data_IF_809980372840
#
_entry.id   IF_809980372840
#
_cell.length_a   1.000
_cell.length_b   1.000
_cell.length_c   1.000
_cell.angle_alpha   90.00
_cell.angle_beta   90.00
_cell.angle_gamma   90.00
#
_symmetry.space_group_name_H-M   'P 1'
#
loop_
_entity.id
_entity.type
_entity.pdbx_description
1 polymer ?
#
# COMPACT_ATOMS: atom_id res chain seq x y z
N UNK A 1 -16.75 -19.68 -12.02
CA UNK A 1 -17.50 -20.06 -10.88
C UNK A 1 -16.76 -21.04 -10.73
N UNK A 2 -16.55 -21.92 -11.30
CA UNK A 2 -15.66 -23.94 -10.75
C UNK A 2 -14.07 -23.28 -10.70
N UNK A 3 -13.61 -22.70 -11.64
CA UNK A 3 -12.30 -22.13 -11.32
C UNK A 3 -11.81 -21.70 -9.54
N UNK A 4 -12.74 -20.43 -9.65
CA UNK A 4 -12.65 -20.09 -8.39
C UNK A 4 -12.45 -20.50 -7.09
N UNK A 5 -13.75 -21.70 -7.15
CA UNK A 5 -13.90 -22.79 -6.16
C UNK A 5 -12.30 -23.79 -6.35
N UNK A 6 -11.78 -23.85 -7.18
CA UNK A 6 -10.86 -24.86 -6.93
C UNK A 6 -9.74 -23.68 -6.40
N UNK A 7 -9.11 -22.97 -6.86
CA UNK A 7 -8.16 -21.91 -6.42
C UNK A 7 -8.27 -21.29 -4.89
N UNK A 8 -9.60 -21.57 -4.29
CA UNK A 8 -9.77 -20.99 -3.14
C UNK A 8 -9.09 -22.14 -2.04
N UNK A 9 -9.27 -23.37 -2.50
CA UNK A 9 -8.37 -24.30 -1.62
C UNK A 9 -6.82 -24.06 -1.53
N UNK A 10 -6.43 -23.47 -2.56
CA UNK A 10 -4.92 -23.24 -2.64
C UNK A 10 -4.72 -21.61 -1.82
N UNK A 11 -5.04 -21.04 -2.18
CA UNK A 11 -5.00 -19.54 -2.17
C UNK A 11 -5.21 -19.11 -0.66
N UNK A 12 -6.99 -19.75 -0.34
CA UNK A 12 -7.76 -19.53 1.03
C UNK A 12 -7.45 -18.00 1.40
N UNK A 13 -8.31 -17.31 0.43
CA UNK A 13 -8.60 -16.02 0.59
C UNK A 13 -9.70 -15.56 1.52
N UNK A 14 -9.52 -14.50 2.00
CA UNK A 14 -10.29 -13.91 3.13
C UNK A 14 -11.57 -13.10 2.48
N UNK A 15 -11.30 -12.89 1.45
CA UNK A 15 -12.51 -12.42 1.18
C UNK A 15 -12.44 -12.48 -0.81
N UNK A 16 -13.88 -12.84 -0.84
CA UNK A 16 -13.95 -13.06 -2.79
C UNK A 16 -14.92 -12.02 -2.87
N UNK A 17 -14.64 -11.65 -4.21
CA UNK A 17 -14.86 -10.41 -4.76
C UNK A 17 -15.65 -11.25 -6.65
N UNK A 18 -16.84 -11.74 -6.34
CA UNK A 18 -17.60 -12.06 -7.64
C UNK A 18 -18.38 -11.22 -8.41
N UNK A 19 -18.62 -11.88 -9.72
CA UNK A 19 -19.92 -11.17 -10.30
C UNK A 19 -20.42 -11.93 -9.97
N UNK A 20 -22.01 -11.26 -10.24
CA UNK A 20 -23.57 -12.51 -10.35
C UNK A 20 -23.22 -13.26 -11.68
N UNK A 21 -23.34 -12.46 -12.91
CA UNK A 21 -23.25 -12.81 -14.13
C UNK A 21 -21.96 -13.88 -14.84
N UNK A 22 -21.97 -15.15 -14.36
CA UNK A 22 -20.91 -16.11 -14.45
C UNK A 22 -21.56 -17.16 -15.56
N UNK A 23 -20.10 -17.37 -16.80
CA UNK A 23 -20.76 -18.98 -17.61
C UNK A 23 -20.56 -19.87 -16.46
N UNK A 24 -21.11 -21.00 -16.75
CA UNK A 24 -20.89 -22.41 -16.45
C UNK A 24 -21.80 -22.17 -14.78
N UNK A 25 -20.88 -21.66 -13.69
CA UNK A 25 -21.14 -21.50 -12.49
C UNK A 25 -21.71 -19.79 -12.24
N UNK A 26 -22.73 -19.61 -12.12
CA UNK A 26 -22.71 -18.09 -11.50
C UNK A 26 -22.42 -17.59 -10.14
N UNK A 27 -22.49 -16.42 -9.99
CA UNK A 27 -22.17 -15.61 -8.58
C UNK A 27 -23.10 -15.34 -7.44
N UNK A 28 -23.89 -16.37 -7.54
CA UNK A 28 -25.00 -16.85 -6.91
C UNK A 28 -24.99 -18.22 -6.13
N UNK A 29 -24.22 -19.38 -7.19
CA UNK A 29 -24.37 -20.49 -6.68
C UNK A 29 -22.84 -20.49 -6.61
N UNK A 30 -21.73 -19.83 -6.47
CA UNK A 30 -20.75 -19.40 -6.32
C UNK A 30 -20.61 -19.30 -4.67
N UNK A 31 -21.26 -17.96 -4.74
CA UNK A 31 -21.20 -17.56 -3.01
C UNK A 31 -22.04 -18.57 -1.91
N UNK A 32 -23.26 -19.28 -2.91
CA UNK A 32 -23.50 -20.65 -1.55
C UNK A 32 -22.56 -21.72 -1.83
N UNK A 33 -21.69 -22.34 -2.58
CA UNK A 33 -20.98 -22.91 -2.31
C UNK A 33 -20.16 -22.65 -1.08
N UNK A 34 -19.66 -21.21 -1.56
CA UNK A 34 -18.49 -21.04 -0.40
C UNK A 34 -18.68 -20.70 0.45
N UNK A 35 -20.23 -20.49 1.36
CA UNK A 35 -20.85 -20.19 2.16
C UNK A 35 -20.71 -21.60 2.77
N UNK A 36 -20.94 -22.72 2.31
CA UNK A 36 -21.37 -24.35 2.45
C UNK A 36 -20.27 -25.15 3.08
N UNK A 37 -18.74 -24.60 1.85
CA UNK A 37 -17.76 -25.17 2.55
C UNK A 37 -16.46 -24.42 3.48
N UNK A 38 -16.41 -22.92 3.21
CA UNK A 38 -16.10 -21.97 3.58
C UNK A 38 -16.76 -20.98 4.33
N UNK A 39 -17.29 -21.01 5.64
CA UNK A 39 -18.39 -20.07 6.18
C UNK A 39 -17.51 -18.78 6.72
N UNK A 40 -15.77 -19.27 6.48
CA UNK A 40 -14.66 -17.51 7.38
C UNK A 40 -14.30 -17.28 5.89
N UNK A 41 -14.93 -17.55 5.09
CA UNK A 41 -14.69 -16.59 3.74
C UNK A 41 -15.58 -15.63 3.44
N UNK A 42 -15.57 -14.22 3.58
CA UNK A 42 -16.48 -13.05 3.17
C UNK A 42 -16.82 -12.93 1.37
N UNK A 43 -17.96 -12.99 0.92
CA UNK A 43 -18.24 -12.76 -0.53
C UNK A 43 -18.77 -11.73 -0.45
N UNK A 44 -18.45 -10.82 -1.21
CA UNK A 44 -19.05 -9.77 -1.86
C UNK A 44 -19.65 -9.94 -3.16
N UNK A 45 -20.52 -9.45 -3.82
CA UNK A 45 -20.98 -9.86 -5.11
C UNK A 45 -20.73 -8.60 -5.83
N UNK A 46 -20.61 -8.56 -7.37
CA UNK A 46 -20.83 -7.29 -8.19
C UNK A 46 -22.07 -7.23 -8.72
N UNK A 47 -23.21 -6.45 -9.18
CA UNK A 47 -24.27 -6.82 -9.92
C UNK A 47 -24.28 -5.56 -10.84
N UNK A 48 -24.93 -6.38 -11.96
CA UNK A 48 -25.33 -4.77 -12.71
C UNK A 48 -26.93 -4.58 -12.91
N UNK A 49 -27.54 -5.64 -11.88
CA UNK A 49 -28.59 -5.26 -11.60
C UNK A 49 -29.22 -4.90 -10.27
N UNK A 50 -30.16 -3.49 -9.98
CA UNK A 50 -31.29 -3.32 -9.12
C UNK A 50 -32.08 -3.44 -8.52
N UNK A 51 -32.78 -4.66 -9.23
CA UNK A 51 -33.63 -5.25 -8.78
C UNK A 51 -33.72 -6.18 -7.12
N UNK A 52 -34.58 -5.38 -6.59
CA UNK A 52 -34.85 -6.05 -5.24
C UNK A 52 -35.11 -7.41 -4.83
N UNK A 53 -35.50 -8.29 -5.37
CA UNK A 53 -35.55 -9.53 -5.34
C UNK A 53 -34.19 -9.93 -5.65
N UNK A 54 -33.46 -9.56 -6.38
CA UNK A 54 -32.07 -10.12 -6.67
C UNK A 54 -31.13 -10.11 -6.04
N UNK A 55 -31.23 -8.34 -5.06
CA UNK A 55 -30.47 -8.73 -4.39
C UNK A 55 -30.87 -9.31 -2.86
N UNK A 56 -32.03 -9.19 -2.62
CA UNK A 56 -32.55 -10.34 -1.42
C UNK A 56 -31.68 -11.59 -1.55
N UNK A 57 -32.03 -12.63 -2.87
CA UNK A 57 -31.24 -13.65 -3.16
C UNK A 57 -29.87 -13.49 -2.64
N UNK A 58 -28.94 -12.75 -2.96
CA UNK A 58 -27.53 -12.59 -2.82
C UNK A 58 -27.12 -12.47 -1.66
N UNK A 59 -28.00 -12.04 -0.55
CA UNK A 59 -27.90 -12.08 1.02
C UNK A 59 -28.18 -12.99 1.83
N UNK A 60 -29.38 -13.69 1.09
CA UNK A 60 -30.02 -15.53 1.19
C UNK A 60 -28.95 -16.65 0.96
N UNK A 61 -27.96 -15.86 -0.11
CA UNK A 61 -27.13 -17.46 -0.31
C UNK A 61 -25.32 -16.82 0.39
N UNK A 62 -25.81 -16.03 1.56
CA UNK A 62 -24.56 -15.98 2.11
C UNK A 62 -23.50 -14.44 2.04
N UNK A 63 -23.87 -13.70 1.19
CA UNK A 63 -23.07 -12.66 1.02
C UNK A 63 -23.22 -11.61 2.26
N UNK A 64 -22.14 -11.08 2.26
CA UNK A 64 -21.81 -9.89 3.03
C UNK A 64 -22.21 -8.85 2.35
N UNK A 65 -22.12 -8.39 0.84
CA UNK A 65 -22.14 -7.06 0.84
C UNK A 65 -22.26 -7.58 -0.49
N UNK A 66 -22.87 -6.46 -1.38
CA UNK A 66 -23.03 -5.98 -3.00
C UNK A 66 -22.73 -4.80 -3.56
N UNK A 67 -22.43 -4.50 -4.53
CA UNK A 67 -21.65 -3.64 -5.13
C UNK A 67 -22.48 -3.37 -6.85
N UNK A 68 -23.39 -2.30 -7.11
CA UNK A 68 -23.78 -2.20 -8.56
C UNK A 68 -23.13 -1.34 -9.50
N UNK A 69 -22.58 -2.03 -10.05
CA UNK A 69 -21.30 -1.69 -10.94
C UNK A 69 -21.23 -0.23 -11.86
N UNK A 70 -22.28 0.07 -12.10
CA UNK A 70 -22.83 1.27 -12.37
C UNK A 70 -22.65 2.62 -11.72
N UNK A 71 -22.59 1.99 -10.23
CA UNK A 71 -22.34 3.31 -9.36
C UNK A 71 -21.59 2.97 -8.63
N UNK A 72 -20.53 2.14 -9.11
CA UNK A 72 -18.93 1.52 -8.54
C UNK A 72 -18.18 2.59 -8.38
N UNK A 73 -17.50 3.71 -7.75
CA UNK A 73 -16.45 3.76 -7.36
C UNK A 73 -15.64 3.92 -6.02
N UNK A 74 -14.32 3.93 -6.20
CA UNK A 74 -13.24 3.82 -5.34
C UNK A 74 -13.70 3.94 -3.97
N UNK A 75 -14.42 4.62 -3.18
CA UNK A 75 -14.93 5.29 -1.98
C UNK A 75 -15.73 3.93 -1.74
N UNK A 76 -16.85 3.60 -2.63
CA UNK A 76 -17.94 2.81 -2.17
C UNK A 76 -16.78 1.09 -2.09
N UNK A 77 -16.12 0.75 -2.83
CA UNK A 77 -15.42 -0.58 -2.91
C UNK A 77 -14.22 -0.27 -1.96
N UNK A 78 -13.88 0.12 -1.37
CA UNK A 78 -13.01 0.44 -0.07
C UNK A 78 -14.11 0.32 0.93
N UNK A 79 -15.12 0.90 1.31
CA UNK A 79 -16.05 1.09 2.76
C UNK A 79 -16.65 -0.37 2.30
N UNK A 80 -16.92 -1.15 1.48
CA UNK A 80 -17.41 -2.55 1.16
C UNK A 80 -16.70 -3.37 1.55
N UNK A 81 -15.50 -3.30 1.02
CA UNK A 81 -14.24 -4.33 1.40
C UNK A 81 -13.72 -4.11 2.78
N UNK A 82 -13.70 -2.93 3.59
CA UNK A 82 -13.45 -2.69 5.03
C UNK A 82 -15.09 -3.19 5.95
N UNK A 83 -15.87 -3.36 5.66
CA UNK A 83 -16.59 -3.56 6.31
C UNK A 83 -17.08 -5.22 5.84
N UNK A 84 -16.38 -5.96 5.01
CA UNK A 84 -16.00 -7.69 4.97
C UNK A 84 -14.81 -7.93 6.12
N UNK A 85 -14.32 -6.77 5.50
CA UNK A 85 -12.79 -7.20 6.51
C UNK A 85 -13.39 -7.34 8.31
N UNK A 86 -13.90 -5.88 8.51
CA UNK A 86 -14.13 -6.02 9.58
C UNK A 86 -15.13 -7.34 10.67
N UNK A 87 -15.61 -8.49 9.96
CA UNK A 87 -16.50 -9.73 10.19
C UNK A 87 -15.20 -10.91 9.98
N UNK A 88 -14.34 -10.88 9.82
CA UNK A 88 -13.30 -11.67 9.75
C UNK A 88 -12.90 -11.39 11.20
N UNK A 89 -13.11 -13.08 12.29
CA UNK A 89 -12.16 -13.12 13.19
C UNK A 89 -10.93 -12.58 13.52
N UNK A 90 -10.10 -12.16 14.19
CA UNK A 90 -9.34 -11.74 14.38
C UNK A 90 -8.43 -11.14 13.46
N UNK A 91 -9.00 -10.66 12.16
CA UNK A 91 -9.15 -9.60 10.93
C UNK A 91 -8.80 -8.32 12.04
N UNK A 92 -7.37 -8.15 12.67
CA UNK A 92 -7.65 -6.63 12.56
C UNK A 92 -7.29 -5.88 11.68
N UNK A 93 -8.62 -4.97 11.22
CA UNK A 93 -8.25 -3.82 10.36
C UNK A 93 -7.32 -3.17 10.82
N UNK A 94 -5.68 -3.65 11.16
CA UNK A 94 -5.28 -2.35 10.85
C UNK A 94 -5.53 -1.55 10.05
N UNK A 95 -6.37 -0.66 10.43
CA UNK A 95 -6.49 0.72 9.41
C UNK A 95 -5.14 1.01 10.26
N UNK A 96 -4.54 0.90 9.12
CA UNK A 96 -2.69 0.93 9.56
C UNK A 96 -2.39 1.40 11.01
N UNK A 97 -2.26 0.02 11.78
CA UNK A 97 -2.41 0.32 12.98
C UNK A 97 -1.70 1.53 13.51
N UNK A 98 -2.94 1.93 14.99
CA UNK A 98 -2.52 3.43 15.41
C UNK A 98 -1.34 3.61 15.30
N UNK A 99 -1.29 5.16 15.20
CA UNK A 99 -0.51 6.46 14.77
C UNK A 99 1.26 5.96 14.74
N UNK A 100 1.60 4.83 14.65
CA UNK A 100 2.92 4.25 13.74
C UNK A 100 3.39 5.16 12.52
N UNK A 101 4.18 5.62 12.40
CA UNK A 101 4.77 6.36 11.67
C UNK A 101 4.33 5.55 9.92
N UNK A 102 4.66 4.39 9.90
CA UNK A 102 4.77 3.58 8.87
C UNK A 102 3.29 3.37 8.21
N UNK A 103 2.17 3.77 8.70
CA UNK A 103 0.94 3.83 9.13
C UNK A 103 0.39 5.12 8.14
N UNK A 104 0.80 5.55 9.18
CA UNK A 104 -0.02 7.37 8.71
C UNK A 104 0.78 7.58 7.34
N UNK A 105 2.39 7.37 6.81
CA UNK A 105 2.90 7.51 5.76
C UNK A 105 1.95 6.66 4.30
N UNK A 106 1.80 5.57 4.60
CA UNK A 106 0.88 4.38 3.56
C UNK A 106 -0.40 5.20 3.50
N UNK A 107 -1.26 5.48 4.64
CA UNK A 107 -2.30 6.39 4.32
C UNK A 107 -2.35 7.79 3.59
N UNK A 108 -1.59 8.75 3.76
CA UNK A 108 -1.19 10.00 2.92
C UNK A 108 -0.89 9.64 1.77
N UNK A 109 0.17 8.60 1.21
CA UNK A 109 0.28 8.27 0.18
C UNK A 109 -0.58 7.78 -0.83
N UNK A 110 -1.71 6.86 -0.17
CA UNK A 110 -2.77 6.39 -0.71
C UNK A 110 -3.71 7.21 -1.41
N UNK A 111 -4.36 6.95 -2.23
CA UNK A 111 -5.58 7.70 -2.99
C UNK A 111 -6.31 7.93 -1.70
N UNK A 112 -6.44 7.97 -1.04
CA UNK A 112 -7.52 8.05 0.36
C UNK A 112 -7.07 8.83 1.56
N UNK A 113 -6.32 10.16 1.58
CA UNK A 113 -5.65 10.81 2.60
C UNK A 113 -6.91 10.67 4.07
N UNK A 114 -6.24 10.10 5.10
CA UNK A 114 -7.63 10.46 6.30
C UNK A 114 -6.97 11.86 6.66
N UNK A 115 -8.21 12.84 7.10
CA UNK A 115 -7.95 13.77 7.21
C UNK A 115 -6.70 14.23 8.58
N UNK A 116 -6.49 13.46 9.06
CA UNK A 116 -5.90 13.79 10.48
C UNK A 116 -4.35 13.23 10.13
N UNK A 117 -4.18 12.47 8.77
CA UNK A 117 -2.49 11.68 8.50
C UNK A 117 -1.65 13.04 7.71
N UNK A 118 -2.06 13.85 7.70
CA UNK A 118 -1.20 15.53 7.05
C UNK A 118 -1.12 15.84 8.34
N UNK A 119 -1.68 15.98 9.61
CA UNK A 119 -1.34 16.53 10.31
C UNK A 119 -0.70 16.03 11.63
N UNK A 120 -0.60 14.57 11.37
CA UNK A 120 0.63 13.43 12.30
C UNK A 120 1.42 13.85 11.52
N UNK A 121 1.60 13.97 10.22
CA UNK A 121 2.94 13.79 9.27
C UNK A 121 3.75 15.66 9.62
N UNK A 122 2.66 16.43 10.18
CA UNK A 122 3.45 18.17 10.49
C UNK A 122 4.30 17.54 11.75
N UNK A 123 3.44 16.92 12.63
CA UNK A 123 4.00 16.64 14.02
C UNK A 123 5.49 15.91 13.69
N UNK A 124 5.51 15.01 12.67
CA UNK A 124 7.08 14.31 12.79
C UNK A 124 8.40 15.35 11.86
N UNK A 125 7.23 16.07 10.92
CA UNK A 125 8.32 16.90 9.99
C UNK A 125 7.90 18.08 10.32
N UNK A 126 8.62 18.49 11.23
CA UNK A 126 8.20 20.48 11.25
C UNK A 126 8.77 21.10 10.33
N UNK A 127 10.01 21.34 9.41
CA UNK A 127 10.35 21.71 8.86
C UNK A 127 10.04 22.13 7.21
N UNK A 128 10.12 22.72 7.03
CA UNK A 128 9.41 23.17 5.42
C UNK A 128 9.98 22.38 4.10
N UNK A 129 11.77 22.03 4.17
CA UNK A 129 12.05 21.45 3.26
C UNK A 129 12.35 19.49 2.98
N UNK A 130 12.13 19.32 1.91
CA UNK A 130 11.66 17.66 2.07
C UNK A 130 12.84 17.02 0.74
N UNK A 131 13.45 16.03 0.94
CA UNK A 131 14.22 14.96 0.13
C UNK A 131 13.50 13.85 0.05
N UNK A 132 13.38 12.97 -1.08
CA UNK A 132 13.36 11.55 -1.06
C UNK A 132 14.16 10.28 -1.78
N UNK A 133 14.62 9.42 -0.93
CA UNK A 133 15.35 8.56 -1.25
C UNK A 133 14.11 6.96 -1.12
N UNK A 134 14.04 6.42 -2.25
CA UNK A 134 13.56 5.12 -2.43
C UNK A 134 13.89 4.16 -3.12
N UNK A 135 13.53 3.07 -2.82
CA UNK A 135 14.07 1.65 -3.76
C UNK A 135 12.50 0.66 -4.44
N UNK A 136 12.46 0.46 -5.12
CA UNK A 136 11.77 -0.68 -5.68
C UNK A 136 11.94 -2.19 -5.08
N UNK A 137 11.49 -2.91 -4.23
CA UNK A 137 11.81 -3.48 -3.39
C UNK A 137 11.45 -5.34 -4.32
N UNK A 138 10.56 -5.43 -5.04
CA UNK A 138 10.62 -6.61 -5.89
C UNK A 138 11.45 -6.85 -7.00
N UNK A 139 11.91 -5.84 -7.52
CA UNK A 139 13.50 -5.64 -8.43
C UNK A 139 14.38 -6.21 -8.01
N UNK A 140 14.76 -6.01 -6.40
CA UNK A 140 15.96 -5.71 -6.17
C UNK A 140 15.96 -6.69 -5.23
N UNK A 141 15.38 -7.32 -4.23
CA UNK A 141 15.42 -8.18 -3.50
C UNK A 141 14.47 -9.37 -3.39
N UNK A 142 13.79 -9.75 -4.56
CA UNK A 142 12.96 -10.51 -4.64
C UNK A 142 11.84 -11.13 -3.83
N UNK A 143 11.52 -10.95 -2.22
CA UNK A 143 11.02 -11.09 -1.29
C UNK A 143 10.87 -10.03 -0.51
N UNK A 144 9.99 -9.99 0.42
CA UNK A 144 9.71 -9.47 1.44
C UNK A 144 10.39 -9.42 2.60
N UNK A 145 11.55 -10.65 2.97
CA UNK A 145 12.04 -11.44 4.30
C UNK A 145 13.06 -10.20 4.43
N UNK A 146 13.95 -9.76 3.24
CA UNK A 146 14.68 -8.75 3.33
C UNK A 146 14.32 -7.08 3.52
N UNK A 147 13.28 -7.15 3.66
CA UNK A 147 13.16 -5.84 3.43
C UNK A 147 13.18 -5.19 5.11
N UNK A 148 13.20 -5.60 6.26
CA UNK A 148 13.39 -5.25 7.32
C UNK A 148 14.54 -4.62 7.54
N UNK A 149 15.13 -5.57 7.09
CA UNK A 149 17.24 -5.47 6.87
C UNK A 149 17.81 -4.27 6.34
N UNK A 150 17.01 -4.10 5.03
CA UNK A 150 17.16 -3.41 3.94
C UNK A 150 16.53 -1.68 4.72
N UNK A 151 15.50 -1.61 4.98
CA UNK A 151 15.23 -0.66 6.12
C UNK A 151 15.78 -0.15 7.34
N UNK A 152 16.40 -1.23 7.88
CA UNK A 152 17.51 -1.25 9.14
C UNK A 152 18.79 -0.42 8.83
N UNK A 153 19.20 -1.09 7.13
CA UNK A 153 20.81 -0.27 6.87
C UNK A 153 20.62 1.00 6.40
N UNK A 154 19.22 1.37 5.76
CA UNK A 154 19.11 2.88 5.41
C UNK A 154 18.98 3.51 6.57
N UNK A 155 17.97 3.24 7.59
CA UNK A 155 17.99 4.43 8.54
C UNK A 155 19.01 4.43 9.57
N UNK A 156 20.12 2.95 9.54
CA UNK A 156 21.41 3.30 10.37
C UNK A 156 22.32 4.38 9.65
N UNK A 157 22.26 4.14 8.64
CA UNK A 157 23.03 4.97 7.48
C UNK A 157 22.45 6.70 7.28
N UNK A 158 21.10 6.93 7.21
CA UNK A 158 20.75 8.16 7.59
C UNK A 158 21.48 8.84 9.14
N UNK A 159 21.40 8.12 10.30
CA UNK A 159 21.86 8.61 11.21
C UNK A 159 23.35 8.75 11.24
N UNK A 160 24.17 8.29 10.40
CA UNK A 160 25.46 8.65 10.71
C UNK A 160 25.92 9.50 9.52
N UNK A 161 25.23 9.63 8.01
CA UNK A 161 25.43 10.53 7.54
C UNK A 161 24.58 11.54 7.33
N UNK A 162 23.23 12.03 7.91
CA UNK A 162 22.94 13.27 7.90
C UNK A 162 22.33 13.60 9.35
N UNK A 163 23.52 13.99 9.94
CA UNK A 163 22.93 14.27 11.25
C UNK A 163 22.52 16.06 11.29
N UNK A 164 21.88 16.22 12.23
CA UNK A 164 21.16 17.69 12.23
C UNK A 164 19.65 17.46 11.23
N UNK A 165 19.23 16.44 10.48
CA UNK A 165 17.94 16.59 9.68
C UNK A 165 16.95 15.38 10.20
N UNK A 166 15.97 15.80 10.01
CA UNK A 166 15.00 14.78 10.80
C UNK A 166 14.65 13.32 9.33
N UNK A 167 14.87 12.20 9.39
CA UNK A 167 15.35 11.13 8.41
C UNK A 167 14.20 10.23 9.22
N UNK A 168 13.36 9.46 8.25
CA UNK A 168 12.36 8.29 8.45
C UNK A 168 12.26 7.58 7.07
N UNK A 169 12.31 6.25 7.59
CA UNK A 169 12.09 5.41 6.37
C UNK A 169 11.17 4.43 6.99
N UNK A 170 10.30 4.65 6.10
CA UNK A 170 9.13 3.44 5.64
C UNK A 170 8.80 2.53 4.70
N UNK A 171 7.90 1.52 4.19
CA UNK A 171 7.75 0.44 3.56
C UNK A 171 5.91 1.12 3.22
N UNK A 172 6.21 1.36 2.20
CA UNK A 172 5.10 1.44 1.03
C UNK A 172 4.33 0.05 0.25
N UNK A 173 3.28 0.02 0.58
CA UNK A 173 2.65 -1.19 0.40
C UNK A 173 3.23 -2.43 -0.18
N UNK A 174 4.28 -2.56 1.35
CA UNK A 174 5.37 -3.91 0.83
C UNK A 174 6.17 -4.17 -0.46
N UNK A 175 6.56 -2.96 -1.18
CA UNK A 175 7.07 -3.47 -2.05
C UNK A 175 7.92 -1.86 -2.49
N UNK A 176 7.85 -0.42 -1.74
CA UNK A 176 8.68 0.40 -2.04
C UNK A 176 9.19 0.73 -0.50
N UNK A 177 10.53 0.98 -0.57
CA UNK A 177 11.23 1.63 0.69
C UNK A 177 11.53 2.76 0.35
N UNK A 178 10.94 3.76 1.60
CA UNK A 178 11.04 4.99 1.22
C UNK A 178 11.61 5.74 2.06
N UNK A 179 12.71 6.44 2.31
CA UNK A 179 13.38 7.31 3.63
C UNK A 179 13.00 8.83 2.93
N UNK A 180 12.69 9.65 4.22
CA UNK A 180 11.72 10.75 3.86
C UNK A 180 12.88 11.64 4.75
N UNK A 181 13.35 12.77 3.91
CA UNK A 181 14.57 13.44 4.60
C UNK A 181 13.77 15.16 4.50
N UNK A 182 13.34 15.76 5.85
CA UNK A 182 12.93 16.70 6.60
C UNK A 182 14.21 17.66 6.95
N UNK A 183 13.88 19.05 6.67
CA UNK A 183 14.87 19.86 7.04
C UNK A 183 14.39 21.07 7.51
N UNK A 184 15.78 22.13 7.87
CA UNK A 184 15.24 23.30 8.46
C UNK A 184 15.60 24.55 6.96
N UNK A 185 16.93 24.42 6.91
CA UNK A 185 17.58 25.62 5.27
C UNK A 185 18.95 24.61 5.79
N UNK A 186 19.50 23.83 4.81
CA UNK A 186 20.85 23.27 4.27
C UNK A 186 21.22 23.68 3.20
N UNK A 187 22.26 23.98 2.65
CA UNK A 187 22.59 24.20 1.11
C UNK A 187 21.93 22.70 0.72
N UNK A 188 21.05 22.83 -0.28
CA UNK A 188 20.96 21.61 -0.91
C UNK A 188 22.03 20.57 -1.73
N UNK A 189 23.35 21.30 -2.06
CA UNK A 189 24.16 20.30 -2.52
C UNK A 189 25.05 19.99 -1.57
N UNK A 190 25.07 20.52 0.42
CA UNK A 190 25.57 19.89 1.04
C UNK A 190 25.41 18.60 0.92
N UNK A 191 23.42 18.33 1.12
CA UNK A 191 22.53 17.45 1.41
C UNK A 191 22.68 16.33 0.32
N UNK A 192 22.85 16.75 -0.50
CA UNK A 192 22.78 15.72 -2.25
C UNK A 192 24.06 14.85 -2.10
N UNK A 193 25.02 15.76 -1.70
CA UNK A 193 26.33 15.23 -1.11
C UNK A 193 26.62 14.26 -0.37
N UNK A 194 25.88 14.28 0.84
CA UNK A 194 25.43 13.31 2.27
C UNK A 194 24.85 12.25 1.79
N UNK A 195 23.58 12.75 1.26
CA UNK A 195 22.91 11.41 0.28
C UNK A 195 23.91 10.38 -0.43
N UNK A 196 24.49 11.37 -1.06
CA UNK A 196 25.29 10.50 -2.23
C UNK A 196 26.32 9.33 -1.19
N UNK A 197 26.81 9.86 -0.73
CA UNK A 197 27.73 9.08 0.42
C UNK A 197 26.81 7.72 1.34
N UNK A 198 25.67 8.41 2.04
CA UNK A 198 24.51 7.55 2.17
C UNK A 198 24.76 6.42 1.50
N UNK A 199 23.64 6.97 0.43
CA UNK A 199 23.93 5.94 -0.72
C UNK A 199 25.01 4.69 -1.26
N UNK A 200 26.31 5.36 -1.48
CA UNK A 200 27.68 4.63 -1.55
C UNK A 200 27.69 3.67 -0.05
N UNK A 201 28.20 4.67 0.49
CA UNK A 201 27.70 3.63 2.12
C UNK A 201 26.41 1.99 2.33
N UNK A 202 25.85 2.64 1.75
CA UNK A 202 24.85 1.23 2.05
C UNK A 202 24.52 0.59 0.77
N UNK A 203 25.50 0.74 -0.48
CA UNK A 203 25.52 -0.39 -1.42
C UNK A 203 26.49 -0.94 -1.31
N UNK A 204 27.92 -0.92 -0.34
CA UNK A 204 28.65 -2.32 0.31
C UNK A 204 28.08 -2.83 1.25
N UNK A 205 26.79 -2.63 1.66
CA UNK A 205 26.21 -3.71 2.89
C UNK A 205 25.13 -4.32 2.07
N UNK A 206 24.96 -3.83 0.66
CA UNK A 206 23.53 -4.59 -0.63
C UNK A 206 23.93 -3.90 -1.32
N UNK A 207 24.67 -4.93 -1.95
CA UNK A 207 25.40 -4.79 -3.59
C UNK A 207 24.34 -4.28 -4.59
N UNK A 208 23.36 -5.13 -4.54
CA UNK A 208 22.02 -5.50 -5.26
C UNK A 208 20.67 -3.95 -5.08
N UNK A 209 21.33 -3.07 -3.95
CA UNK A 209 20.49 -2.21 -3.51
C UNK A 209 20.12 -1.12 -4.77
N UNK A 210 19.15 -0.77 -5.22
CA UNK A 210 19.53 0.65 -6.06
C UNK A 210 18.27 1.57 -5.29
N UNK A 211 19.17 2.72 -5.49
CA UNK A 211 18.39 3.79 -4.71
C UNK A 211 18.14 5.05 -6.20
N UNK A 212 16.98 5.78 -6.06
CA UNK A 212 16.57 6.54 -6.68
C UNK A 212 16.44 8.18 -5.78
N UNK A 213 16.52 9.15 -6.08
CA UNK A 213 16.29 10.25 -5.14
C UNK A 213 15.88 11.12 -5.84
N UNK A 214 14.87 12.31 -5.09
CA UNK A 214 14.40 13.60 -5.53
C UNK A 214 15.25 14.88 -5.50
N UNK A 215 15.02 15.65 -6.29
CA UNK A 215 15.21 16.37 -6.18
C UNK A 215 14.51 17.67 -4.99
N UNK A 216 14.81 18.29 -4.61
CA UNK A 216 14.21 19.56 -3.11
C UNK A 216 12.82 20.06 -3.17
N UNK A 217 12.29 19.42 -2.29
CA UNK A 217 10.51 20.05 -2.60
C UNK A 217 10.35 20.81 -1.49
N UNK A 218 9.01 21.62 -1.21
CA UNK A 218 9.12 22.06 0.15
C UNK A 218 7.24 21.93 0.65
N UNK A 219 6.93 21.72 1.81
CA UNK A 219 5.74 21.55 1.70
C UNK A 219 5.31 19.96 1.92
N UNK A 220 4.29 19.30 2.81
CA UNK A 220 3.93 18.40 2.69
C UNK A 220 2.95 18.02 1.35
N UNK A 221 2.32 19.08 1.30
CA UNK A 221 1.08 18.41 0.09
C UNK A 221 2.11 17.89 -0.91
N UNK A 222 3.01 18.52 -1.65
CA UNK A 222 3.96 17.81 -2.71
C UNK A 222 4.08 16.68 -2.52
N UNK A 223 3.89 15.78 -1.53
CA UNK A 223 4.79 14.31 -0.91
C UNK A 223 4.23 13.32 -1.92
N UNK A 224 2.51 13.28 -2.29
CA UNK A 224 2.44 12.34 -3.07
C UNK A 224 2.70 12.48 -4.29
N UNK A 225 2.68 13.56 -4.82
CA UNK A 225 2.91 14.26 -5.98
C UNK A 225 4.84 13.58 -6.67
N UNK A 226 5.57 13.57 -5.66
CA UNK A 226 7.02 13.94 -5.63
C UNK A 226 7.30 12.27 -5.25
N UNK A 227 6.88 11.38 -4.71
CA UNK A 227 6.55 10.14 -3.95
C UNK A 227 6.14 8.93 -5.34
N UNK A 228 4.89 9.68 -5.99
CA UNK A 228 4.51 8.87 -7.58
C UNK A 228 5.55 8.92 -8.60
N UNK A 229 6.13 10.29 -8.89
CA UNK A 229 7.30 10.13 -9.88
C UNK A 229 8.65 9.24 -9.50
N UNK A 230 8.99 9.34 -7.89
CA UNK A 230 9.97 8.77 -7.21
C UNK A 230 9.64 7.63 -7.51
N UNK A 231 8.94 6.75 -7.38
CA UNK A 231 8.13 5.32 -7.62
C UNK A 231 7.98 5.15 -8.98
N UNK A 232 7.70 6.06 -9.62
CA UNK A 232 8.22 5.50 -11.38
C UNK A 232 9.37 5.81 -12.26
N UNK A 233 9.96 5.96 -11.67
CA UNK A 233 11.74 6.42 -11.92
C UNK A 233 12.38 5.14 -11.73
N UNK A 234 11.89 4.64 -10.43
CA UNK A 234 12.64 3.53 -9.81
C UNK A 234 12.28 2.53 -10.57
N UNK A 235 11.16 2.41 -11.66
CA UNK A 235 10.82 1.55 -12.15
C UNK A 235 11.47 1.00 -14.00
N UNK A 236 12.07 2.29 -14.29
CA UNK A 236 12.85 2.51 -15.38
C UNK A 236 13.88 2.34 -15.46
N UNK A 237 14.70 1.42 -14.23
CA UNK A 237 16.09 1.14 -14.66
C UNK A 237 15.92 -0.03 -15.44
N UNK A 238 15.07 -0.62 -15.70
CA UNK A 238 15.04 -2.43 -16.82
C UNK A 238 15.51 -1.68 -17.90
N UNK A 239 15.08 -0.50 -18.31
CA UNK A 239 14.77 -0.14 -19.87
C UNK A 239 16.37 0.58 -20.34
N UNK A 240 17.45 1.45 -19.12
CA UNK A 240 18.40 2.00 -18.93
C UNK A 240 19.44 1.28 -18.95
N UNK A 241 20.05 0.04 -19.84
CA UNK A 241 21.21 -0.74 -19.71
C UNK A 241 22.06 -0.05 -20.95
#
# INVERSE_FOLDING_TARGET
GEEALARIEELKPQIVLTDVVMPVMDGLALTQAIQERYPEIRVIVLSGYSDFEYVKSIFQHGAVDYILKPTLNQQELLATLCKAAGQIPDFVLTRGGGDSFESVINQALSGFPAPDALEKLRKVFPYPHFFLVGMNVPYVLGNAANLSREAGILAAGAEEFLPGVTARVATIDRKFLLMIVNYAAEPYRSLTERVRKLVAAVRVKSPRAFYVYTREFSGLGLLKETYTRLAALSRQRFYCR
#
